data_IF_192193055737
#
_entry.id   IF_192193055737
#
_cell.length_a   1.000
_cell.length_b   1.000
_cell.length_c   1.000
_cell.angle_alpha   90.00
_cell.angle_beta   90.00
_cell.angle_gamma   90.00
#
_symmetry.space_group_name_H-M   'P 1'
#
loop_
_entity.id
_entity.type
_entity.pdbx_description
1 polymer ?
#
# COMPACT_ATOMS: atom_id res chain seq x y z
N UNK A 1 18.91 -2.76 -14.08
CA UNK A 1 18.89 -1.57 -12.41
C UNK A 1 17.51 -1.30 -12.69
N UNK A 2 16.43 -1.67 -12.09
CA UNK A 2 15.08 -1.78 -12.34
C UNK A 2 14.18 -0.81 -12.15
N UNK A 3 13.74 -0.20 -12.82
CA UNK A 3 12.95 1.28 -13.20
C UNK A 3 11.70 0.63 -11.85
N UNK A 4 11.63 0.97 -10.73
CA UNK A 4 10.95 1.16 -9.56
C UNK A 4 9.58 1.98 -10.07
N UNK A 5 8.68 1.40 -10.33
CA UNK A 5 7.69 2.35 -11.18
C UNK A 5 7.19 2.97 -9.68
N UNK A 6 7.62 3.89 -9.67
CA UNK A 6 6.88 5.01 -8.71
C UNK A 6 5.02 5.47 -9.40
N UNK A 7 4.50 5.33 -8.08
CA UNK A 7 3.02 5.42 -8.20
C UNK A 7 2.91 6.91 -8.33
N UNK A 8 3.63 7.47 -9.58
CA UNK A 8 3.23 9.25 -9.30
C UNK A 8 1.88 10.12 -9.09
N UNK A 9 1.79 10.46 -8.21
CA UNK A 9 0.73 11.72 -7.66
C UNK A 9 1.47 12.98 -7.97
N UNK A 10 1.18 13.46 -9.02
CA UNK A 10 1.61 14.89 -9.30
C UNK A 10 0.34 16.28 -9.39
N UNK A 11 -0.45 15.29 -9.22
CA UNK A 11 -1.70 16.27 -9.09
C UNK A 11 -2.36 17.43 -7.66
N UNK A 12 -1.52 16.63 -6.34
CA UNK A 12 -1.89 17.86 -5.41
C UNK A 12 -1.48 17.81 -4.19
N UNK A 13 0.20 17.73 -4.92
CA UNK A 13 1.49 18.42 -4.07
C UNK A 13 1.64 17.54 -2.66
N UNK A 14 1.13 16.16 -2.90
CA UNK A 14 1.88 14.68 -1.81
C UNK A 14 2.94 14.54 -2.26
N UNK A 15 3.91 13.87 -1.65
CA UNK A 15 4.86 13.33 -1.79
C UNK A 15 4.86 12.01 -2.16
N UNK A 16 6.23 11.93 -3.29
CA UNK A 16 5.52 10.19 -3.72
C UNK A 16 5.65 9.26 -2.56
N UNK A 17 5.01 8.28 -2.81
CA UNK A 17 4.98 6.95 -2.29
C UNK A 17 6.00 5.93 -2.82
N UNK A 18 6.80 4.90 -2.55
CA UNK A 18 7.36 4.30 -2.69
C UNK A 18 7.04 2.73 -2.26
N UNK A 19 7.32 2.03 -3.14
CA UNK A 19 5.98 0.38 -3.18
C UNK A 19 7.60 -0.24 -3.88
N UNK A 20 8.01 -1.23 -2.79
CA UNK A 20 9.20 -2.51 -2.97
C UNK A 20 8.61 -3.33 -4.19
N UNK A 21 9.42 -3.24 -4.86
CA UNK A 21 9.29 -5.08 -5.45
C UNK A 21 8.51 -5.98 -4.97
N UNK A 22 9.27 -7.12 -4.06
CA UNK A 22 8.25 -8.12 -2.84
C UNK A 22 7.27 -7.89 -2.78
N UNK A 23 6.69 -6.51 -2.23
CA UNK A 23 5.16 -6.11 -2.17
C UNK A 23 4.93 -6.44 -3.05
N UNK A 24 4.79 -6.00 -4.47
CA UNK A 24 4.36 -6.19 -5.97
C UNK A 24 3.86 -7.71 -5.99
N UNK A 25 5.17 -8.22 -5.61
CA UNK A 25 5.13 -10.12 -5.72
C UNK A 25 4.42 -10.66 -4.80
N UNK A 26 4.54 -10.27 -3.57
CA UNK A 26 3.42 -10.62 -2.95
C UNK A 26 2.18 -10.34 -2.57
N UNK A 27 1.85 -9.53 -3.43
CA UNK A 27 0.36 -8.82 -3.82
C UNK A 27 -0.09 -10.10 -5.12
N UNK A 28 0.88 -9.80 -5.86
CA UNK A 28 0.59 -10.99 -7.18
C UNK A 28 -0.07 -12.20 -6.63
N UNK A 29 1.03 -13.38 -6.30
CA UNK A 29 0.68 -14.10 -5.56
C UNK A 29 -0.65 -14.45 -4.62
N UNK A 30 -1.01 -13.37 -3.54
CA UNK A 30 -2.05 -13.32 -3.00
C UNK A 30 -3.63 -12.53 -4.04
N UNK A 31 -3.55 -12.70 -5.20
CA UNK A 31 -4.22 -12.57 -6.19
C UNK A 31 -5.29 -11.42 -5.29
N UNK A 32 -4.87 -10.22 -4.59
CA UNK A 32 -6.04 -9.50 -4.60
C UNK A 32 -5.49 -7.98 -3.93
N UNK A 33 -6.42 -6.80 -3.72
CA UNK A 33 -5.71 -5.92 -3.47
C UNK A 33 -5.68 -5.41 -2.09
N UNK A 34 -5.19 -4.81 -1.32
CA UNK A 34 -4.63 -4.06 -0.11
C UNK A 34 -5.24 -2.75 0.23
N UNK A 35 -5.03 -2.51 1.51
CA UNK A 35 -5.78 -1.56 2.02
C UNK A 35 -4.23 -1.37 3.45
N UNK A 36 -3.35 -0.15 3.13
CA UNK A 36 -2.83 0.68 4.21
C UNK A 36 -4.03 0.77 5.38
N UNK A 37 -4.13 0.15 6.46
CA UNK A 37 -4.47 0.34 8.36
C UNK A 37 -3.34 0.85 8.96
N UNK A 38 -3.97 1.54 10.48
CA UNK A 38 -2.96 1.46 11.42
C UNK A 38 -3.58 0.40 12.49
N UNK A 39 -2.18 -0.27 13.25
CA UNK A 39 -2.46 -0.93 14.28
C UNK A 39 -1.78 -0.09 15.37
N UNK A 40 -1.53 -0.98 16.84
CA UNK A 40 -1.04 0.01 17.87
C UNK A 40 0.55 -0.40 17.43
N UNK A 41 1.02 -1.02 16.88
CA UNK A 41 2.19 -1.65 16.16
C UNK A 41 2.94 -0.50 14.78
N UNK A 42 1.90 0.46 14.64
CA UNK A 42 2.31 1.13 13.61
C UNK A 42 1.67 0.66 12.33
N UNK A 43 1.49 1.06 11.51
CA UNK A 43 0.64 0.99 9.69
C UNK A 43 1.25 -0.42 9.48
N UNK A 44 0.00 -1.20 8.53
CA UNK A 44 -0.38 -2.97 8.75
C UNK A 44 -1.35 -2.53 7.46
N UNK A 45 -0.83 -3.44 6.22
CA UNK A 45 -0.91 -3.34 4.79
C UNK A 45 -1.80 -5.24 4.97
N UNK A 46 -2.97 -4.86 4.65
CA UNK A 46 -4.55 -5.94 5.40
C UNK A 46 -4.94 -5.95 3.72
N UNK A 47 -5.03 -7.11 3.88
CA UNK A 47 -6.12 -7.80 2.62
C UNK A 47 -7.65 -6.76 2.47
N UNK A 48 -8.43 -6.36 1.37
CA UNK A 48 -9.34 -5.58 1.58
C UNK A 48 -10.68 -6.69 1.80
N UNK A 49 -10.58 -7.47 1.73
CA UNK A 49 -11.70 -8.84 2.20
C UNK A 49 -11.63 -8.54 3.91
N UNK A 50 -10.48 -8.26 4.60
CA UNK A 50 -10.52 -7.61 6.23
C UNK A 50 -10.99 -6.39 6.40
N UNK A 51 -10.66 -5.44 5.37
CA UNK A 51 -10.64 -4.04 5.55
C UNK A 51 -11.01 -3.25 4.19
N UNK A 52 -12.07 -3.52 3.79
CA UNK A 52 -12.83 -2.47 2.46
C UNK A 52 -12.28 -0.92 2.68
N UNK A 53 -11.77 -0.74 1.43
CA UNK A 53 -11.43 0.30 1.02
C UNK A 53 -12.58 1.43 1.70
N UNK A 54 -12.24 2.68 1.44
CA UNK A 54 -13.32 3.80 1.65
C UNK A 54 -12.99 5.07 0.48
N UNK A 55 -14.28 5.60 0.37
CA UNK A 55 -14.63 6.43 -0.77
C UNK A 55 -13.19 7.67 -0.81
N UNK A 56 -13.05 7.51 0.48
CA UNK A 56 -11.84 9.17 0.81
C UNK A 56 -10.18 8.61 0.85
N UNK A 57 -10.01 6.97 0.10
CA UNK A 57 -8.98 6.41 0.40
C UNK A 57 -8.58 6.71 -1.00
N UNK A 58 -7.16 7.01 -1.18
CA UNK A 58 -6.10 7.29 -2.54
C UNK A 58 -6.30 5.60 -2.93
N UNK A 59 -6.00 5.70 -4.03
CA UNK A 59 -5.63 4.49 -5.05
C UNK A 59 -4.36 4.09 -5.58
N UNK A 60 -3.37 3.51 -5.01
CA UNK A 60 -2.20 3.22 -5.71
C UNK A 60 -2.07 2.05 -6.71
N UNK A 61 -1.48 2.29 -7.67
CA UNK A 61 -1.10 1.68 -8.96
C UNK A 61 -0.31 0.36 -7.87
N UNK A 62 -0.25 -0.92 -7.56
CA UNK A 62 1.02 -2.16 -7.35
C UNK A 62 1.28 -2.86 -8.45
N UNK A 63 1.47 -2.66 -9.64
CA UNK A 63 1.52 -3.96 -10.61
C UNK A 63 0.13 -3.82 -11.33
N UNK A 64 -0.46 -5.09 -11.06
CA UNK A 64 -2.17 -5.21 -11.61
C UNK A 64 -2.89 -5.27 -10.59
N UNK A 65 -2.53 -5.08 -9.42
CA UNK A 65 -3.43 -4.59 -7.79
C UNK A 65 -3.13 -3.29 -7.44
N UNK A 66 -4.28 -2.62 -6.39
CA UNK A 66 -4.05 -1.60 -6.16
C UNK A 66 -4.01 -1.60 -4.35
N UNK A 67 -3.31 -0.46 -3.91
CA UNK A 67 -3.50 -0.69 -2.74
C UNK A 67 -4.20 0.95 -2.10
N UNK A 68 -5.30 0.73 -1.79
CA UNK A 68 -5.81 1.69 -0.91
C UNK A 68 -5.18 2.42 0.60
N UNK A 69 -4.87 3.59 0.47
CA UNK A 69 -5.15 4.58 1.95
C UNK A 69 -5.55 5.73 1.79
N UNK A 70 -5.68 5.51 3.50
CA UNK A 70 -6.66 7.16 3.67
C UNK A 70 -5.60 8.04 3.44
N UNK A 71 -6.68 8.99 3.02
CA UNK A 71 -5.73 10.55 2.81
C UNK A 71 -4.92 10.87 3.57
N UNK A 72 -5.43 10.75 4.87
CA UNK A 72 -5.06 11.63 6.09
C UNK A 72 -3.76 10.86 6.19
N UNK A 73 -3.38 9.00 6.18
CA UNK A 73 -2.69 8.55 6.56
C UNK A 73 -1.64 8.87 5.20
N UNK A 74 -1.68 8.79 3.82
CA UNK A 74 -1.22 9.01 2.89
C UNK A 74 -0.06 10.26 2.80
N UNK A 75 -0.23 11.24 3.71
CA UNK A 75 0.69 12.12 4.25
C UNK A 75 1.92 12.06 5.22
N UNK A 76 1.82 10.67 5.51
CA UNK A 76 3.08 10.03 6.46
C UNK A 76 3.42 8.79 6.03
N UNK A 77 3.19 8.38 4.64
CA UNK A 77 3.38 6.85 4.10
C UNK A 77 3.96 7.54 3.20
N UNK A 78 6.02 7.30 3.00
CA UNK A 78 6.42 7.72 1.66
C UNK A 78 6.97 6.36 1.35
N UNK A 79 7.07 5.44 1.92
CA UNK A 79 7.54 4.13 1.86
C UNK A 79 6.52 2.57 2.03
N UNK A 80 6.28 1.66 0.92
CA UNK A 80 5.80 0.52 1.56
C UNK A 80 6.53 -1.03 1.33
N UNK A 81 6.55 -1.70 2.07
CA UNK A 81 7.78 -2.71 2.01
C UNK A 81 7.02 -3.57 3.15
N UNK A 82 7.66 -5.07 2.72
CA UNK A 82 7.32 -6.17 3.72
C UNK A 82 7.03 -6.29 5.25
N UNK A 83 7.59 -5.09 5.61
CA UNK A 83 7.34 -5.22 7.08
C UNK A 83 6.05 -4.63 7.57
N UNK A 84 5.50 -3.93 6.25
CA UNK A 84 3.85 -3.83 6.67
C UNK A 84 3.32 -5.12 6.62
N UNK A 85 3.82 -5.21 6.07
CA UNK A 85 2.67 -7.48 6.27
C UNK A 85 2.32 -7.86 7.76
N UNK A 86 1.47 -7.49 8.20
CA UNK A 86 1.29 -8.03 9.58
C UNK A 86 1.45 -10.28 9.70
N UNK A 87 2.40 -10.01 10.24
CA UNK A 87 3.26 -11.22 10.56
C UNK A 87 1.86 -12.76 11.12
N UNK A 88 0.71 -12.88 11.44
CA UNK A 88 0.13 -13.91 11.45
C UNK A 88 1.71 -15.24 11.78
N UNK A 89 2.05 -15.58 12.88
CA UNK A 89 2.27 -16.18 13.84
C UNK A 89 1.32 -17.18 13.71
N UNK A 90 0.99 -18.52 12.74
CA UNK A 90 0.10 -19.01 12.94
C UNK A 90 -0.26 -19.88 14.33
#
# INVERSE_FOLDING_TARGET
>A
MSELKAGLYEEAGYHSIHIDDDVIEYMKERNTDFRISTSCGGPVLLPISYKPPKPSDLALRAGERTIYISMYQARYIDHIHMGLIPYHIG
#
